data_IF_173241800599
#
_entry.id   IF_173241800599
#
_cell.length_a   1.000
_cell.length_b   1.000
_cell.length_c   1.000
_cell.angle_alpha   90.00
_cell.angle_beta   90.00
_cell.angle_gamma   90.00
#
_symmetry.space_group_name_H-M   'P 1'
#
loop_
_entity.id
_entity.type
_entity.pdbx_description
1 polymer ?
#
# COMPACT_ATOMS: atom_id res chain seq x y z
N UNK A 1 7.88 33.57 -15.98
CA UNK A 1 7.77 32.65 -14.44
C UNK A 1 6.25 31.70 -15.17
N UNK A 2 6.27 31.08 -15.26
CA UNK A 2 5.32 29.80 -15.40
C UNK A 2 3.93 29.76 -14.57
N UNK A 3 2.97 29.78 -14.60
CA UNK A 3 1.83 29.63 -13.61
C UNK A 3 2.68 28.12 -12.93
N UNK A 4 1.61 28.17 -11.66
CA UNK A 4 1.88 27.09 -10.47
C UNK A 4 0.66 26.00 -11.17
N UNK A 5 0.93 24.61 -11.69
CA UNK A 5 -0.10 23.98 -11.99
C UNK A 5 -1.45 23.94 -10.70
N UNK A 6 -2.20 23.98 -10.95
CA UNK A 6 -3.31 23.85 -10.00
C UNK A 6 -3.22 22.12 -10.18
N UNK A 7 -3.99 21.64 -9.14
CA UNK A 7 -4.33 20.34 -8.87
C UNK A 7 -5.57 20.25 -9.86
N UNK A 8 -5.74 19.11 -10.66
CA UNK A 8 -6.53 18.92 -11.23
C UNK A 8 -7.83 18.69 -10.38
N UNK A 9 -9.03 19.07 -10.87
CA UNK A 9 -10.31 19.58 -9.89
C UNK A 9 -11.10 18.09 -9.69
N UNK A 10 -10.79 16.88 -10.87
CA UNK A 10 -11.67 16.26 -10.26
C UNK A 10 -11.05 15.16 -9.63
N UNK A 11 -9.38 15.36 -8.69
CA UNK A 11 -8.88 14.12 -8.01
C UNK A 11 -9.10 14.50 -6.46
N UNK A 12 -10.43 14.05 -5.83
CA UNK A 12 -10.17 14.31 -4.57
C UNK A 12 -9.22 14.12 -3.70
N UNK A 13 -8.99 14.56 -2.45
CA UNK A 13 -7.69 14.33 -1.55
C UNK A 13 -7.47 12.79 -1.13
N UNK A 14 -9.16 12.37 -1.03
CA UNK A 14 -9.79 11.04 0.07
C UNK A 14 -8.82 10.02 -1.25
N UNK A 15 -9.81 10.31 -2.46
CA UNK A 15 -8.68 9.36 -3.77
C UNK A 15 -7.61 9.12 -3.74
N UNK A 16 -6.89 10.07 -3.24
CA UNK A 16 -5.27 9.89 -3.52
C UNK A 16 -4.54 9.24 -2.49
N UNK A 17 -5.28 9.41 -1.36
CA UNK A 17 -5.18 8.92 0.41
C UNK A 17 -5.22 6.88 0.29
N UNK A 18 -6.64 6.90 -0.66
CA UNK A 18 -6.74 5.60 -1.01
C UNK A 18 -5.78 4.81 -2.23
N UNK A 19 -5.28 5.88 -3.09
CA UNK A 19 -4.54 5.57 -4.02
C UNK A 19 -3.05 4.92 -3.39
N UNK A 20 -2.43 5.71 -2.80
CA UNK A 20 -1.32 5.51 -1.61
C UNK A 20 -1.86 3.94 -0.88
N UNK A 21 -3.10 3.96 -0.59
CA UNK A 21 -3.26 2.79 0.67
C UNK A 21 -3.46 1.09 -0.14
N UNK A 22 -3.82 1.47 -1.70
CA UNK A 22 -3.44 0.48 -2.28
C UNK A 22 -2.64 -0.07 -3.17
N UNK A 23 -1.62 1.00 -3.28
CA UNK A 23 -0.09 0.80 -3.35
C UNK A 23 0.52 0.00 -1.99
N UNK A 24 0.13 0.77 -0.96
CA UNK A 24 0.71 -0.12 0.58
C UNK A 24 0.24 -1.53 -0.07
N UNK A 25 -1.20 -2.10 -0.13
CA UNK A 25 -1.77 -3.04 -0.18
C UNK A 25 -1.04 -4.13 -1.40
N UNK A 26 -0.70 -3.16 -2.05
CA UNK A 26 0.07 -4.22 -3.83
C UNK A 26 1.52 -4.55 -3.00
N UNK A 27 1.97 -3.48 -2.07
CA UNK A 27 3.55 -4.05 -1.73
C UNK A 27 3.41 -4.77 -0.90
N UNK A 28 2.53 -5.48 0.08
CA UNK A 28 2.62 -5.83 1.25
C UNK A 28 2.26 -7.34 0.62
N UNK A 29 1.04 -7.29 -0.47
CA UNK A 29 0.26 -8.77 -0.89
C UNK A 29 1.59 -9.04 -1.90
N UNK A 30 3.21 -8.54 -2.05
CA UNK A 30 4.57 -8.58 -3.03
C UNK A 30 5.43 -9.98 -2.17
N UNK A 31 6.09 -10.18 -2.98
CA UNK A 31 7.23 -10.82 -2.14
C UNK A 31 8.07 -9.65 -0.81
N UNK A 32 8.06 -8.79 -1.48
CA UNK A 32 8.94 -7.77 -0.39
C UNK A 32 8.21 -7.60 0.89
N UNK A 33 7.36 -8.56 1.03
CA UNK A 33 6.51 -8.92 2.34
C UNK A 33 7.31 -9.58 3.23
N UNK A 34 8.64 -10.31 2.54
CA UNK A 34 9.33 -11.38 3.30
C UNK A 34 11.05 -10.47 3.71
N UNK A 35 11.16 -9.27 3.02
CA UNK A 35 11.95 -8.41 3.45
C UNK A 35 11.91 -8.20 5.05
N UNK A 36 10.67 -7.56 5.31
CA UNK A 36 10.53 -7.51 6.67
C UNK A 36 11.42 -8.12 7.60
N UNK A 37 11.72 -9.64 7.58
CA UNK A 37 12.05 -10.58 8.69
C UNK A 37 13.85 -10.36 8.78
N UNK A 38 14.37 -9.70 7.25
CA UNK A 38 15.70 -9.21 7.65
C UNK A 38 15.89 -7.74 7.78
N UNK A 39 14.95 -7.04 7.38
CA UNK A 39 14.83 -5.50 7.21
C UNK A 39 15.78 -5.22 8.94
N UNK A 40 15.38 -5.62 9.67
CA UNK A 40 16.25 -4.81 11.04
C UNK A 40 18.20 -4.74 11.04
N UNK A 41 18.46 -5.88 10.21
CA UNK A 41 19.69 -6.31 10.16
C UNK A 41 20.35 -5.22 8.69
N UNK A 42 19.92 -5.47 7.55
CA UNK A 42 20.38 -5.19 6.11
C UNK A 42 20.00 -3.77 6.04
N UNK A 43 19.21 -3.09 6.66
CA UNK A 43 18.17 -1.61 6.21
C UNK A 43 18.23 -1.45 4.70
N UNK A 44 17.74 -2.56 4.27
CA UNK A 44 17.42 -2.40 2.41
C UNK A 44 16.70 -1.75 2.04
N UNK A 45 16.92 -0.72 1.10
CA UNK A 45 15.77 0.35 1.35
C UNK A 45 14.18 -0.48 0.33
N UNK A 46 14.17 -1.57 -0.02
CA UNK A 46 12.84 -2.44 -0.34
C UNK A 46 12.31 -3.02 1.13
N UNK A 47 13.10 -3.27 1.83
CA UNK A 47 12.16 -3.41 3.41
C UNK A 47 12.02 -2.36 4.42
N UNK A 48 12.88 -1.09 4.00
CA UNK A 48 12.00 -0.31 4.42
C UNK A 48 11.02 0.44 3.94
N UNK A 49 10.57 0.59 2.97
CA UNK A 49 9.50 0.59 1.80
C UNK A 49 8.20 -0.46 2.51
N UNK A 50 8.49 -1.62 2.43
CA UNK A 50 7.42 -2.51 2.88
C UNK A 50 6.73 -2.43 4.75
N UNK A 51 7.91 -2.03 5.06
CA UNK A 51 7.72 -1.65 6.72
C UNK A 51 6.95 -0.22 6.74
N UNK A 52 7.12 1.07 6.31
CA UNK A 52 6.66 2.17 5.62
C UNK A 52 5.00 1.64 5.48
N UNK A 53 4.83 0.84 4.01
CA UNK A 53 2.92 0.29 3.93
C UNK A 53 2.79 0.05 4.95
N UNK A 54 3.09 -0.99 5.44
CA UNK A 54 2.65 -1.69 6.61
C UNK A 54 2.05 -0.23 7.77
N UNK A 55 2.85 0.50 8.26
CA UNK A 55 2.74 1.52 9.19
C UNK A 55 1.65 2.62 8.28
N UNK A 56 1.59 2.52 7.17
CA UNK A 56 0.94 3.65 6.92
C UNK A 56 -0.90 2.85 6.66
N UNK A 57 -0.80 1.42 6.24
CA UNK A 57 -2.44 0.96 6.17
C UNK A 57 -2.61 0.66 7.81
N UNK A 58 -1.89 1.12 8.91
CA UNK A 58 -1.99 0.74 10.10
C UNK A 58 -2.34 2.12 10.77
N UNK A 59 -2.65 3.13 10.40
CA UNK A 59 -2.73 4.74 10.50
C UNK A 59 -0.98 5.43 11.26
N UNK A 60 -0.37 4.94 11.41
CA UNK A 60 1.08 4.99 11.57
C UNK A 60 1.87 5.98 10.41
N UNK A 61 0.74 7.24 10.61
CA UNK A 61 1.59 7.76 9.35
C UNK A 61 2.74 9.08 9.39
N UNK A 62 3.17 9.00 10.81
CA UNK A 62 4.38 9.42 11.19
C UNK A 62 5.56 8.86 10.78
N UNK A 63 5.37 7.24 10.95
CA UNK A 63 6.48 6.46 11.27
C UNK A 63 6.53 6.09 9.91
N UNK A 64 5.38 5.74 8.97
CA UNK A 64 5.63 5.48 7.27
C UNK A 64 6.21 6.63 6.46
N UNK A 65 6.04 8.11 6.70
CA UNK A 65 6.82 8.65 5.90
C UNK A 65 8.22 8.82 6.48
N UNK A 66 8.55 8.83 7.97
CA UNK A 66 9.94 8.37 8.47
C UNK A 66 10.78 7.54 6.91
N UNK A 67 10.45 6.24 7.13
CA UNK A 67 11.02 5.05 6.18
C UNK A 67 10.42 5.44 5.26
N UNK A 68 9.72 5.82 4.11
CA UNK A 68 9.96 6.22 2.65
C UNK A 68 10.41 7.28 2.54
N UNK A 69 10.89 8.17 3.61
CA UNK A 69 12.13 9.25 3.11
C UNK A 69 13.36 8.45 3.08
N UNK A 70 13.51 7.47 4.14
CA UNK A 70 14.57 6.81 4.52
C UNK A 70 15.13 5.44 2.79
N UNK A 71 13.88 4.92 2.25
CA UNK A 71 14.40 3.97 1.43
C UNK A 71 14.27 5.22 0.08
N UNK A 72 13.62 6.23 0.01
CA UNK A 72 13.90 6.83 -1.34
C UNK A 72 15.27 7.67 -1.44
N UNK A 73 15.74 7.93 0.22
CA UNK A 73 17.34 8.59 0.29
C UNK A 73 18.18 7.18 -0.39
N UNK A 74 18.02 5.87 -0.17
CA UNK A 74 18.88 4.97 -0.45
C UNK A 74 18.46 4.37 -2.06
N UNK A 75 17.58 4.96 -2.65
CA UNK A 75 17.66 5.05 -4.05
C UNK A 75 16.14 4.35 -4.38
N UNK A 76 15.02 4.04 -3.41
CA UNK A 76 13.94 3.62 -3.58
C UNK A 76 12.89 3.90 -4.42
N UNK A 77 12.67 4.43 -6.02
CA UNK A 77 11.57 5.43 -6.32
C UNK A 77 10.56 4.94 -6.24
N UNK A 78 9.76 4.21 -5.61
CA UNK A 78 8.26 3.85 -5.20
C UNK A 78 8.22 4.25 -4.36
N UNK A 79 9.41 4.97 -3.12
CA UNK A 79 8.97 5.07 -2.10
C UNK A 79 8.78 6.78 -2.10
N UNK A 80 9.41 7.17 -3.26
CA UNK A 80 9.47 8.31 -2.86
C UNK A 80 8.49 9.43 -4.14
N UNK A 81 7.84 8.19 -4.80
CA UNK A 81 6.57 8.50 -5.63
C UNK A 81 5.10 8.48 -4.25
N UNK A 82 5.28 7.35 -3.42
CA UNK A 82 3.91 7.13 -2.45
C UNK A 82 4.45 8.57 -1.50
N UNK A 83 5.87 8.87 -1.19
CA UNK A 83 5.73 10.18 -0.51
C UNK A 83 4.94 11.55 -1.05
N UNK A 84 5.17 11.55 -2.60
CA UNK A 84 4.71 12.55 -3.66
C UNK A 84 3.44 12.64 -3.34
N UNK A 85 2.95 10.96 -3.93
CA UNK A 85 1.47 11.20 -3.47
C UNK A 85 0.88 11.08 -1.87
N UNK A 86 1.37 11.14 -0.86
CA UNK A 86 0.84 11.55 0.11
C UNK A 86 0.49 12.37 0.80
N UNK A 87 2.31 13.54 0.14
CA UNK A 87 2.14 14.78 0.07
C UNK A 87 1.01 15.73 -0.67
N UNK A 88 0.50 15.20 -1.74
CA UNK A 88 -0.21 15.77 -2.54
C UNK A 88 -1.75 15.86 -1.91
N UNK A 89 -2.08 14.41 -1.55
CA UNK A 89 -3.26 14.64 -0.56
C UNK A 89 -3.24 15.07 0.62
N UNK A 90 -2.64 15.52 1.43
CA UNK A 90 -2.52 16.43 2.75
C UNK A 90 -2.27 17.74 2.89
N UNK A 91 -1.58 17.74 1.70
CA UNK A 91 -1.38 19.40 2.10
C UNK A 91 -0.30 19.61 1.40
N UNK A 92 0.65 20.84 1.56
CA UNK A 92 1.62 21.48 1.60
C UNK A 92 2.29 21.16 -0.45
N UNK A 93 2.21 21.91 -1.30
CA UNK A 93 2.44 21.14 -2.84
C UNK A 93 4.25 21.44 -2.67
N UNK A 94 5.09 22.15 -2.07
CA UNK A 94 6.28 22.06 -2.23
C UNK A 94 6.65 20.64 -1.87
N UNK A 95 6.40 19.76 -0.97
CA UNK A 95 7.22 18.49 -0.44
C UNK A 95 6.06 17.57 -1.48
N UNK A 96 5.45 17.82 -2.07
CA UNK A 96 4.89 16.89 -2.78
C UNK A 96 5.77 16.88 -4.76
N UNK A 97 5.90 18.30 -5.05
CA UNK A 97 7.11 18.85 -6.33
C UNK A 97 8.30 18.25 -5.98
N UNK A 98 8.58 17.95 -4.33
CA UNK A 98 10.28 17.79 -4.45
C UNK A 98 10.27 16.26 -4.61
N UNK A 99 9.57 15.14 -3.57
CA UNK A 99 9.32 13.62 -4.06
C UNK A 99 8.91 13.51 -5.00
N UNK A 100 7.99 14.21 -5.95
CA UNK A 100 7.68 14.22 -7.49
C UNK A 100 9.03 13.98 -8.43
N UNK A 101 9.62 15.07 -8.10
CA UNK A 101 11.08 15.26 -8.99
C UNK A 101 12.27 14.23 -8.51
N UNK A 102 12.14 14.03 -6.91
CA UNK A 102 13.32 13.01 -6.59
C UNK A 102 12.74 11.35 -7.65
N UNK A 103 11.58 11.24 -7.80
CA UNK A 103 10.99 9.79 -7.83
C UNK A 103 11.06 9.82 -9.38
N UNK A 104 10.94 10.96 -10.33
CA UNK A 104 11.36 10.73 -11.79
C UNK A 104 12.76 10.93 -11.82
N UNK A 105 13.87 11.45 -10.90
CA UNK A 105 15.42 11.44 -10.96
C UNK A 105 15.09 10.06 -10.71
N UNK A 106 14.67 9.01 -10.11
CA UNK A 106 15.33 7.89 -9.88
C UNK A 106 14.67 7.01 -11.10
N UNK A 107 14.01 7.89 -11.82
CA UNK A 107 13.45 6.81 -12.93
C UNK A 107 11.72 5.86 -12.39
N UNK A 108 11.27 6.87 -11.55
CA UNK A 108 9.95 6.14 -11.01
C UNK A 108 9.22 5.71 -12.34
N UNK A 109 8.28 4.49 -12.01
CA UNK A 109 7.01 3.75 -13.24
C UNK A 109 6.73 2.97 -13.09
N UNK A 110 5.58 2.13 -13.67
CA UNK A 110 5.09 1.25 -12.98
C UNK A 110 5.97 -0.21 -12.78
N UNK A 111 7.39 0.09 -13.09
CA UNK A 111 8.02 -1.43 -13.09
C UNK A 111 8.35 -1.68 -11.48
N UNK A 112 8.88 -0.93 -11.12
CA UNK A 112 9.14 -0.64 -9.50
C UNK A 112 8.10 -0.76 -8.58
N UNK A 113 6.98 -0.56 -8.93
CA UNK A 113 5.03 -1.54 -8.55
C UNK A 113 5.98 -2.99 -8.48
N UNK A 114 5.97 -3.68 -6.87
CA UNK A 114 6.07 -4.95 -7.20
C UNK A 114 5.05 -5.55 -7.48
N UNK A 115 4.84 -7.07 -8.08
CA UNK A 115 3.80 -8.01 -8.17
C UNK A 115 2.93 -8.35 -7.01
N UNK A 116 2.13 -8.71 -6.77
CA UNK A 116 1.31 -9.43 -5.82
C UNK A 116 1.59 -10.54 -6.00
N UNK A 117 1.93 -11.48 -5.31
CA UNK A 117 1.83 -12.98 -5.06
C UNK A 117 0.80 -13.47 -4.96
N UNK A 118 0.03 -13.27 -3.61
CA UNK A 118 -1.49 -13.81 -3.34
C UNK A 118 -2.23 -13.03 -4.28
N UNK A 119 -2.94 -13.04 -5.27
CA UNK A 119 -4.14 -12.61 -5.76
C UNK A 119 -5.40 -13.25 -4.53
N UNK A 120 -5.44 -13.90 -4.01
CA UNK A 120 -6.85 -14.87 -3.36
C UNK A 120 -6.25 -14.57 -1.89
N UNK A 121 -7.57 -14.14 -1.43
CA UNK A 121 -7.34 -14.00 0.35
C UNK A 121 -7.50 -15.85 0.70
N UNK A 122 -6.32 -16.49 0.33
CA UNK A 122 -5.87 -17.74 1.10
C UNK A 122 -6.00 -17.63 2.45
N UNK A 123 -6.53 -18.51 3.47
CA UNK A 123 -6.51 -18.22 4.84
C UNK A 123 -5.51 -18.67 4.63
N UNK A 124 -4.26 -18.28 5.83
CA UNK A 124 -3.22 -19.31 5.79
C UNK A 124 -3.62 -20.36 6.66
N UNK A 125 -3.07 -21.37 6.07
CA UNK A 125 -3.61 -22.98 6.66
C UNK A 125 -3.56 -23.24 7.92
N UNK A 126 -2.97 -22.30 8.81
CA UNK A 126 -2.93 -22.43 10.37
C UNK A 126 -3.91 -21.42 10.95
N UNK A 127 -4.52 -20.11 10.12
CA UNK A 127 -5.95 -19.44 10.40
C UNK A 127 -6.54 -20.46 9.45
N UNK A 128 -7.09 -21.43 8.76
CA UNK A 128 -8.27 -21.94 8.41
C UNK A 128 -8.33 -23.37 8.86
N UNK A 129 -9.60 -22.95 9.82
CA UNK A 129 -10.34 -23.78 10.63
C UNK A 129 -10.96 -24.47 9.78
N UNK A 130 -10.83 -26.08 9.24
CA UNK A 130 -11.34 -27.27 8.98
C UNK A 130 -12.97 -27.46 9.79
N UNK A 131 -13.80 -26.14 9.23
CA UNK A 131 -14.88 -26.51 10.06
C UNK A 131 -15.59 -28.35 9.91
N UNK A 132 -15.96 -28.39 10.89
CA UNK A 132 -16.23 -29.99 11.01
C UNK A 132 -17.92 -29.31 10.28
N UNK A 133 -18.33 -30.24 9.49
CA UNK A 133 -19.50 -30.13 8.58
C UNK A 133 -20.44 -30.45 8.98
N UNK A 134 -20.97 -30.48 9.71
CA UNK A 134 -22.46 -31.15 9.78
C UNK A 134 -24.01 -30.42 10.01
N UNK A 135 -24.88 -30.68 10.42
CA UNK A 135 -26.53 -30.35 10.62
C UNK A 135 -26.56 -28.88 10.69
N UNK A 136 -25.91 -28.26 10.76
CA UNK A 136 -26.17 -26.63 11.63
C UNK A 136 -25.95 -25.78 10.27
N UNK A 137 -25.32 -26.13 9.08
CA UNK A 137 -25.48 -25.80 7.77
C UNK A 137 -26.18 -25.08 7.19
N UNK A 138 -27.45 -26.19 6.88
CA UNK A 138 -28.95 -26.09 6.87
C UNK A 138 -29.58 -25.11 7.36
N UNK A 139 -29.44 -25.01 8.66
CA UNK A 139 -30.48 -23.73 9.47
C UNK A 139 -29.60 -22.97 8.86
N UNK A 140 -28.11 -22.64 9.22
CA UNK A 140 -27.48 -20.89 8.93
C UNK A 140 -27.54 -20.74 7.33
N UNK A 141 -27.60 -21.14 6.57
CA UNK A 141 -28.46 -21.19 5.07
C UNK A 141 -29.93 -20.60 4.43
N UNK A 142 -30.63 -21.43 5.97
CA UNK A 142 -31.95 -21.45 5.77
C UNK A 142 -32.29 -19.62 5.99
N UNK A 143 -31.58 -19.28 7.01
CA UNK A 143 -31.45 -17.95 7.66
C UNK A 143 -31.03 -16.47 6.86
N UNK A 144 -29.90 -17.00 5.64
CA UNK A 144 -28.82 -16.17 5.45
C UNK A 144 -30.61 -15.35 4.59
N UNK A 145 -30.51 -14.60 3.77
CA UNK A 145 -30.66 -13.41 3.01
C UNK A 145 -30.69 -13.37 1.71
N UNK A 146 -31.67 -13.99 0.49
CA UNK A 146 -31.84 -14.27 -0.69
C UNK A 146 -30.89 -14.07 -1.44
N UNK A 147 -30.36 -12.69 -1.34
CA UNK A 147 -29.36 -12.00 -1.59
C UNK A 147 -28.21 -12.24 -1.72
N UNK A 148 -27.34 -13.34 -0.74
CA UNK A 148 -26.49 -14.00 -0.80
C UNK A 148 -25.88 -15.63 -1.40
N UNK A 149 -27.58 -15.69 -1.49
CA UNK A 149 -27.55 -17.24 -2.03
C UNK A 149 -26.93 -17.47 -3.35
N UNK A 150 -27.32 -16.66 -4.43
CA UNK A 150 -26.84 -16.50 -5.39
C UNK A 150 -25.16 -15.78 -6.08
N UNK A 151 -24.64 -16.41 -5.84
CA UNK A 151 -23.29 -16.53 -6.51
C UNK A 151 -22.38 -18.00 -6.86
#
# INVERSE_FOLDING_TARGET
MTPIASPDPGVSPAAVVDYVRRLCEVVLASKDVERLSSFGQDYDEAGARTYACLLYTLGQHSGALYWWRFAAGAGDALAAHLLASHHAAVGLAPEARVWRAFAQMLGFSNHHVPKPVHSETVLAEHFAVRMPWDQERQSFFRGLPRDLATR
#
